data_IF_627914969184
#
_entry.id   IF_627914969184
#
_cell.length_a   1.000
_cell.length_b   1.000
_cell.length_c   1.000
_cell.angle_alpha   90.00
_cell.angle_beta   90.00
_cell.angle_gamma   90.00
#
_symmetry.space_group_name_H-M   'P 1'
#
loop_
_entity.id
_entity.type
_entity.pdbx_description
1 polymer ?
#
# COMPACT_ATOMS: atom_id res chain seq x y z
N UNK A 1 -3.57 -12.64 6.23
CA UNK A 1 -4.03 -11.79 5.87
C UNK A 1 -3.18 -10.98 4.73
N UNK A 2 -4.03 -10.42 3.88
CA UNK A 2 -3.38 -9.43 2.15
C UNK A 2 -3.70 -8.17 2.40
N UNK A 3 -2.67 -7.56 2.06
CA UNK A 3 -2.37 -6.39 1.71
C UNK A 3 -2.83 -6.33 0.41
N UNK A 4 -3.69 -5.64 -0.12
CA UNK A 4 -4.06 -5.03 -1.85
C UNK A 4 -3.78 -3.69 -1.90
N UNK A 5 -2.82 -3.86 -3.24
CA UNK A 5 -2.49 -2.38 -3.50
C UNK A 5 -2.72 -2.45 -4.69
N UNK A 6 -3.18 -0.35 -4.83
CA UNK A 6 -3.12 -0.10 -6.45
C UNK A 6 -1.70 0.74 -6.93
N UNK A 7 -1.36 0.62 -8.09
CA UNK A 7 -0.33 1.39 -8.75
C UNK A 7 -0.68 2.08 -10.22
N UNK A 8 -0.18 3.23 -10.53
CA UNK A 8 0.17 3.45 -12.08
C UNK A 8 1.76 2.71 -12.66
N UNK A 9 1.94 2.10 -13.65
CA UNK A 9 3.32 2.22 -14.70
C UNK A 9 4.30 2.99 -14.11
N UNK A 10 5.49 2.57 -13.77
CA UNK A 10 5.94 1.26 -13.80
C UNK A 10 5.62 0.35 -12.58
N UNK A 11 5.16 -0.70 -12.53
CA UNK A 11 4.68 -1.29 -11.54
C UNK A 11 5.95 -2.39 -10.84
N UNK A 12 6.17 -2.24 -9.08
CA UNK A 12 6.48 -3.19 -8.80
C UNK A 12 6.13 -4.56 -8.47
N UNK A 13 7.04 -5.36 -8.77
CA UNK A 13 6.81 -6.79 -8.19
C UNK A 13 5.99 -7.35 -6.64
N UNK A 14 4.55 -7.75 -6.58
CA UNK A 14 4.15 -8.19 -5.46
C UNK A 14 4.74 -8.99 -4.53
N UNK A 15 5.38 -9.81 -5.30
CA UNK A 15 6.55 -10.86 -4.00
C UNK A 15 7.40 -10.23 -3.22
N UNK A 16 8.06 -9.07 -4.23
CA UNK A 16 8.79 -8.16 -3.37
C UNK A 16 9.05 -7.51 -2.52
N UNK A 17 7.41 -6.67 -2.72
CA UNK A 17 6.71 -6.01 -1.70
C UNK A 17 6.10 -6.75 -0.60
N UNK A 18 5.89 -8.37 -1.08
CA UNK A 18 5.69 -8.72 0.26
C UNK A 18 6.85 -9.11 1.38
N UNK A 19 7.95 -9.68 0.43
CA UNK A 19 9.19 -9.55 1.60
C UNK A 19 9.63 -8.33 2.30
N UNK A 20 9.77 -7.32 1.70
CA UNK A 20 9.92 -6.12 2.15
C UNK A 20 8.80 -5.58 3.22
N UNK A 21 8.21 -6.22 3.39
CA UNK A 21 6.52 -5.56 4.18
C UNK A 21 6.87 -6.89 5.74
N UNK A 22 7.03 -8.49 5.22
CA UNK A 22 7.77 -9.19 6.22
C UNK A 22 8.52 -8.92 6.81
N UNK A 23 9.50 -8.08 6.29
CA UNK A 23 10.67 -7.53 6.85
C UNK A 23 11.44 -6.66 7.91
N UNK A 24 10.25 -5.86 7.39
CA UNK A 24 9.44 -4.17 8.28
C UNK A 24 9.00 -4.62 9.28
N UNK A 25 7.61 -5.26 9.12
CA UNK A 25 5.93 -5.24 10.20
C UNK A 25 6.63 -6.43 10.72
N UNK A 26 7.46 -7.43 10.30
CA UNK A 26 7.31 -8.64 10.91
C UNK A 26 6.02 -9.83 10.66
N UNK A 27 5.03 -9.23 10.07
CA UNK A 27 3.79 -9.45 9.57
C UNK A 27 3.21 -10.28 8.54
N UNK A 28 3.58 -11.60 8.91
CA UNK A 28 3.01 -12.57 7.59
C UNK A 28 2.03 -12.48 6.80
N UNK A 29 1.81 -12.07 5.53
CA UNK A 29 0.70 -12.01 4.93
C UNK A 29 1.32 -11.99 3.34
N UNK A 30 0.36 -11.68 2.33
CA UNK A 30 0.30 -11.70 0.64
C UNK A 30 -0.10 -10.04 0.42
N UNK A 31 0.12 -10.11 -0.58
CA UNK A 31 0.23 -8.98 -1.38
C UNK A 31 -0.87 -9.03 -2.66
N UNK A 32 -1.50 -8.54 -3.23
CA UNK A 32 -2.68 -8.62 -4.17
C UNK A 32 -2.67 -7.24 -4.81
N UNK A 33 -2.36 -7.70 -6.23
CA UNK A 33 -2.82 -6.27 -6.85
C UNK A 33 -4.27 -6.03 -7.38
N UNK A 34 -4.78 -4.93 -7.37
CA UNK A 34 -6.22 -4.30 -7.86
C UNK A 34 -5.74 -3.46 -8.88
N UNK A 35 -6.64 -2.87 -9.86
CA UNK A 35 -7.16 -2.00 -10.43
C UNK A 35 -6.72 -0.40 -9.87
N UNK A 36 -6.35 0.26 -10.72
CA UNK A 36 -6.50 1.36 -9.69
C UNK A 36 -8.11 2.53 -9.27
N UNK A 37 -7.70 3.00 -8.75
CA UNK A 37 -9.21 3.59 -8.38
C UNK A 37 -9.76 2.49 -7.78
N UNK A 38 -9.80 1.09 -7.53
CA UNK A 38 -10.49 0.43 -7.10
C UNK A 38 -10.55 0.37 -5.69
N UNK A 39 -9.95 0.24 -4.90
CA UNK A 39 -9.65 0.59 -3.18
C UNK A 39 -11.14 1.36 -3.14
N UNK A 40 -11.10 1.46 -1.55
CA UNK A 40 -12.23 2.22 -1.38
C UNK A 40 -11.64 3.31 -0.66
N UNK A 41 -12.47 4.37 -1.34
CA UNK A 41 -12.52 5.87 -0.78
C UNK A 41 -13.08 5.81 0.44
N UNK A 42 -13.08 6.37 1.61
CA UNK A 42 -13.92 6.40 2.17
C UNK A 42 -14.57 7.97 2.74
N UNK A 43 -14.03 8.84 1.76
CA UNK A 43 -14.69 10.12 1.70
C UNK A 43 -14.16 11.48 2.98
N UNK A 44 -12.85 10.69 3.73
CA UNK A 44 -12.18 11.36 4.57
C UNK A 44 -11.32 12.20 3.78
N UNK A 45 -10.68 13.17 4.25
CA UNK A 45 -9.86 14.17 3.80
C UNK A 45 -8.93 14.25 5.54
N UNK A 46 -7.94 13.53 4.90
CA UNK A 46 -6.70 13.56 5.88
C UNK A 46 -5.52 15.08 5.69
N UNK A 47 -5.52 15.64 6.47
CA UNK A 47 -4.81 17.58 6.46
C UNK A 47 -3.55 16.83 7.14
N UNK A 48 -2.78 15.78 6.38
CA UNK A 48 -0.87 15.72 6.37
C UNK A 48 -0.20 17.12 6.36
N UNK A 49 -0.70 18.14 7.40
CA UNK A 49 -0.11 19.38 7.93
C UNK A 49 1.47 18.82 8.76
N UNK A 50 2.52 19.07 8.58
CA UNK A 50 3.97 19.42 9.46
C UNK A 50 3.83 20.65 10.20
N UNK A 51 4.45 20.95 10.83
CA UNK A 51 5.22 22.38 11.33
C UNK A 51 6.26 22.67 10.55
N UNK A 52 6.07 24.01 9.94
CA UNK A 52 7.09 24.75 9.60
C UNK A 52 8.09 25.38 10.92
N UNK A 53 9.02 24.64 11.35
CA UNK A 53 10.14 25.02 12.36
C UNK A 53 11.21 24.83 11.81
#
# INVERSE_FOLDING_TARGET
MTLLIESREPIADPAAIAESLQALTRLRGAVDRVASGSLPEDGKLIEDRRPLD
#
